data_IF_681443467866
#
_entry.id   IF_681443467866
#
_cell.length_a   1.000
_cell.length_b   1.000
_cell.length_c   1.000
_cell.angle_alpha   90.00
_cell.angle_beta   90.00
_cell.angle_gamma   90.00
#
_symmetry.space_group_name_H-M   'P 1'
#
loop_
_entity.id
_entity.type
_entity.pdbx_description
1 polymer ?
#
# COMPACT_ATOMS: atom_id res chain seq x y z
N UNK A 1 2.82 -3.35 13.77
CA UNK A 1 2.28 -2.25 13.23
C UNK A 1 0.91 -2.99 12.22
N UNK A 2 -0.53 -2.71 12.44
CA UNK A 2 -1.28 -3.28 11.06
C UNK A 2 -1.05 -3.71 9.61
N UNK A 3 -0.15 -3.00 9.36
CA UNK A 3 0.69 -3.49 7.85
C UNK A 3 1.29 -4.40 7.92
N UNK A 4 1.91 -4.81 8.94
CA UNK A 4 2.97 -6.16 8.77
C UNK A 4 1.92 -7.16 8.97
N UNK A 5 0.58 -6.99 9.78
CA UNK A 5 -0.44 -8.23 9.65
C UNK A 5 -0.99 -8.29 8.49
N UNK A 6 -1.02 -6.86 7.50
CA UNK A 6 -1.88 -7.39 6.74
C UNK A 6 -0.39 -8.47 5.88
N UNK A 7 0.45 -7.78 5.68
CA UNK A 7 1.93 -8.48 4.62
C UNK A 7 1.63 -10.32 5.08
N UNK A 8 1.63 -10.48 6.41
CA UNK A 8 1.29 -11.70 6.98
C UNK A 8 0.40 -12.41 6.32
N UNK A 9 -0.61 -11.54 6.66
CA UNK A 9 -1.60 -12.68 5.99
C UNK A 9 -1.78 -12.67 4.10
N UNK A 10 -0.98 -11.63 3.70
CA UNK A 10 -1.32 -11.86 2.26
C UNK A 10 -0.06 -13.21 2.35
N UNK A 11 1.28 -13.35 2.50
CA UNK A 11 2.04 -14.05 2.76
C UNK A 11 1.46 -15.87 2.93
N UNK A 12 0.65 -15.76 3.75
CA UNK A 12 -0.42 -16.86 4.57
C UNK A 12 -1.02 -17.56 3.33
N UNK A 13 -1.35 -16.52 2.15
CA UNK A 13 -2.17 -16.86 1.30
C UNK A 13 -1.46 -16.58 -0.08
N UNK A 14 -0.16 -16.90 -0.45
CA UNK A 14 0.35 -16.52 -1.81
C UNK A 14 -0.06 -17.26 -2.98
N UNK A 15 -0.53 -18.77 -2.46
CA UNK A 15 -0.63 -19.64 -3.53
C UNK A 15 -1.92 -18.95 -4.27
N UNK A 16 -3.26 -19.04 -3.23
CA UNK A 16 -4.23 -18.46 -3.33
C UNK A 16 -4.31 -17.60 -3.80
N UNK A 17 -3.51 -16.09 -3.73
CA UNK A 17 -3.96 -14.92 -4.46
C UNK A 17 -3.07 -14.69 -6.23
N UNK A 18 -2.31 -15.32 -5.82
CA UNK A 18 -1.69 -15.51 -7.44
C UNK A 18 -2.27 -16.06 -8.53
N UNK A 19 -3.19 -17.34 -8.03
CA UNK A 19 -3.98 -17.85 -9.14
C UNK A 19 -4.92 -17.39 -9.16
N UNK A 20 -5.50 -16.77 -7.93
CA UNK A 20 -7.14 -15.71 -8.68
C UNK A 20 -5.97 -14.76 -9.58
N UNK A 21 -5.31 -13.69 -9.24
CA UNK A 21 -4.43 -12.74 -10.18
C UNK A 21 -4.23 -13.16 -11.79
N UNK A 22 -4.04 -14.79 -11.55
CA UNK A 22 -4.00 -15.69 -12.89
C UNK A 22 -4.70 -15.45 -13.81
N UNK A 23 -5.68 -15.96 -13.06
CA UNK A 23 -6.81 -16.88 -13.76
C UNK A 23 -8.12 -15.30 -14.17
N UNK A 24 -7.57 -14.30 -13.50
CA UNK A 24 -8.51 -12.79 -13.99
C UNK A 24 -7.16 -12.11 -14.90
N UNK A 25 -6.31 -11.88 -14.58
CA UNK A 25 -5.35 -11.19 -15.45
C UNK A 25 -5.02 -11.54 -17.03
N UNK A 26 -5.10 -12.92 -16.62
CA UNK A 26 -4.29 -13.74 -17.92
C UNK A 26 -2.46 -14.11 -17.60
N UNK A 27 -2.56 -13.45 -16.84
CA UNK A 27 -0.74 -13.67 -16.45
C UNK A 27 -0.48 -15.07 -16.19
N UNK A 28 0.81 -15.55 -16.41
CA UNK A 28 1.33 -16.89 -16.22
C UNK A 28 1.62 -16.68 -14.91
N UNK A 29 1.48 -17.78 -14.03
CA UNK A 29 1.43 -18.23 -12.53
C UNK A 29 2.54 -17.92 -12.13
N UNK A 30 3.67 -18.24 -13.08
CA UNK A 30 4.97 -17.97 -12.60
C UNK A 30 5.23 -16.69 -12.45
N UNK A 31 4.66 -15.56 -12.98
CA UNK A 31 4.92 -13.96 -12.41
C UNK A 31 4.02 -13.86 -11.27
N UNK A 32 3.05 -14.30 -11.06
CA UNK A 32 2.09 -14.01 -9.85
C UNK A 32 2.38 -14.18 -8.67
N UNK A 33 3.26 -15.37 -8.57
CA UNK A 33 3.84 -16.49 -7.83
C UNK A 33 4.89 -15.52 -7.39
N UNK A 34 6.31 -15.25 -8.36
CA UNK A 34 7.58 -15.12 -8.07
C UNK A 34 7.49 -13.48 -8.52
N UNK A 35 6.75 -12.93 -8.25
CA UNK A 35 6.98 -11.12 -8.82
C UNK A 35 5.28 -10.43 -8.12
N UNK A 36 4.06 -10.33 -8.55
CA UNK A 36 3.34 -9.80 -8.21
C UNK A 36 2.76 -9.50 -6.94
N UNK A 37 2.43 -10.63 -6.01
CA UNK A 37 2.11 -11.07 -4.49
C UNK A 37 3.04 -10.34 -3.66
N UNK A 38 4.69 -11.58 -4.22
CA UNK A 38 5.66 -10.94 -3.23
C UNK A 38 6.20 -9.60 -3.14
N UNK A 39 5.90 -9.02 -4.32
CA UNK A 39 6.18 -7.72 -4.13
C UNK A 39 4.98 -6.59 -3.29
N UNK A 40 4.01 -7.36 -3.70
CA UNK A 40 2.72 -6.82 -3.03
C UNK A 40 3.29 -6.71 -1.32
N UNK A 41 3.33 -8.09 -0.69
CA UNK A 41 3.87 -8.28 0.49
C UNK A 41 4.70 -7.16 0.72
N UNK A 42 5.89 -7.30 0.14
CA UNK A 42 6.73 -6.31 0.58
C UNK A 42 7.00 -4.84 0.60
N UNK A 43 5.99 -4.29 0.08
CA UNK A 43 5.57 -3.32 -0.30
C UNK A 43 4.75 -2.68 0.98
N UNK A 44 3.59 -3.57 1.78
CA UNK A 44 3.26 -3.29 3.23
C UNK A 44 4.48 -3.30 3.96
N UNK A 45 5.42 -3.81 3.99
CA UNK A 45 6.34 -4.42 4.70
C UNK A 45 7.54 -2.72 4.91
N UNK A 46 7.63 -2.48 3.70
CA UNK A 46 8.22 -1.59 3.36
C UNK A 46 7.68 -0.38 4.29
N UNK A 47 6.33 -0.09 3.71
CA UNK A 47 5.69 1.25 4.20
C UNK A 47 5.09 1.08 5.78
N UNK A 48 5.48 -0.23 6.15
CA UNK A 48 5.22 -0.64 7.72
C UNK A 48 6.80 0.21 8.81
N UNK A 49 7.75 -0.07 8.03
CA UNK A 49 9.21 0.71 8.31
C UNK A 49 9.38 1.86 8.19
N UNK A 50 8.28 2.77 7.39
CA UNK A 50 8.33 4.02 6.49
C UNK A 50 7.64 4.50 7.70
N UNK A 51 6.30 4.29 8.29
CA UNK A 51 5.67 5.14 9.07
C UNK A 51 6.70 5.42 10.64
N UNK A 52 7.41 3.72 10.92
CA UNK A 52 8.49 4.41 12.24
C UNK A 52 9.43 4.99 12.14
N UNK A 53 9.94 5.18 10.75
CA UNK A 53 10.97 6.63 10.26
C UNK A 53 10.66 7.21 9.80
N UNK A 54 9.74 8.14 9.96
CA UNK A 54 8.84 9.29 9.39
C UNK A 54 9.16 10.30 10.61
N UNK A 55 10.11 11.09 10.49
CA UNK A 55 10.39 12.70 11.17
C UNK A 55 9.59 13.48 10.70
N UNK A 56 9.20 14.27 11.81
CA UNK A 56 8.61 15.56 11.35
C UNK A 56 9.73 16.66 11.58
N UNK A 57 9.23 18.21 11.34
CA UNK A 57 10.31 18.95 11.17
C UNK A 57 10.05 19.87 12.38
N UNK A 58 10.57 20.91 13.05
CA UNK A 58 10.79 21.67 13.71
C UNK A 58 11.89 23.11 13.80
N UNK A 59 11.60 23.96 13.53
CA UNK A 59 12.13 25.62 13.38
C UNK A 59 12.07 26.67 13.89
N UNK A 60 13.17 27.03 14.70
CA UNK A 60 13.38 28.37 15.05
C UNK A 60 12.68 29.52 14.04
N UNK A 61 11.91 30.50 14.47
CA UNK A 61 11.43 31.32 13.87
C UNK A 61 12.20 32.75 14.60
N UNK A 62 12.02 32.97 15.53
CA UNK A 62 12.81 33.66 16.79
C UNK A 62 13.13 33.78 17.96
N UNK A 63 13.77 34.26 18.82
CA UNK A 63 14.13 33.93 20.25
C UNK A 63 12.68 33.23 20.97
N UNK A 64 11.70 33.57 21.00
CA UNK A 64 10.35 33.42 21.93
C UNK A 64 9.14 32.25 20.84
N UNK A 65 9.55 32.35 19.59
CA UNK A 65 8.79 31.27 19.00
C UNK A 65 9.35 30.48 17.95
N UNK A 66 8.39 29.04 17.72
CA UNK A 66 9.10 27.70 17.10
C UNK A 66 8.01 27.60 16.59
N UNK A 67 8.40 26.86 15.02
CA UNK A 67 7.62 26.51 13.94
C UNK A 67 7.49 24.71 14.00
N UNK A 68 6.32 24.05 14.71
CA UNK A 68 5.93 22.51 14.47
C UNK A 68 5.33 22.42 13.40
N UNK A 69 5.85 21.33 12.36
CA UNK A 69 5.36 20.67 11.48
C UNK A 69 4.78 19.53 11.72
N UNK A 70 3.37 19.45 11.18
CA UNK A 70 2.88 17.88 11.52
C UNK A 70 1.97 17.57 9.83
N UNK A 71 2.63 15.98 9.86
CA UNK A 71 2.07 15.56 8.56
C UNK A 71 0.68 14.75 8.63
N UNK A 72 -0.15 15.60 8.90
CA UNK A 72 -1.60 15.00 8.80
C UNK A 72 -2.50 14.10 7.63
N UNK A 73 -3.17 13.17 8.28
CA UNK A 73 -3.82 12.99 6.78
C UNK A 73 -4.93 13.60 6.15
N UNK A 74 -5.21 13.59 5.09
CA UNK A 74 -5.97 14.11 3.95
C UNK A 74 -7.11 13.77 4.20
N UNK A 75 -7.70 12.69 4.85
CA UNK A 75 -9.20 12.19 5.05
C UNK A 75 -9.41 10.65 4.00
N UNK A 76 -10.30 10.79 3.42
CA UNK A 76 -11.27 10.16 2.81
C UNK A 76 -10.26 10.39 1.16
N UNK A 77 -9.92 9.30 0.82
CA UNK A 77 -9.17 9.33 -0.56
C UNK A 77 -9.62 8.39 -1.25
N UNK A 78 -9.67 8.64 -3.29
CA UNK A 78 -10.47 7.83 -3.90
C UNK A 78 -9.31 7.50 -4.77
N UNK A 79 -9.36 6.25 -4.74
CA UNK A 79 -8.36 5.67 -5.66
C UNK A 79 -8.50 4.81 -7.05
N UNK A 80 -8.27 4.94 -7.95
CA UNK A 80 -8.24 4.69 -9.48
C UNK A 80 -7.20 3.57 -9.59
N UNK A 81 -7.12 1.74 -10.07
CA UNK A 81 -5.91 1.46 -10.89
C UNK A 81 -6.49 0.84 -12.15
N UNK A 82 -5.27 0.32 -12.56
CA UNK A 82 -5.18 -0.21 -14.10
C UNK A 82 -5.45 -1.74 -13.80
N UNK A 83 -5.66 -2.31 -14.78
CA UNK A 83 -5.51 -3.88 -14.92
C UNK A 83 -4.94 -4.81 -14.92
N UNK A 84 -3.47 -4.15 -15.25
CA UNK A 84 -2.26 -5.25 -15.89
C UNK A 84 -1.41 -5.58 -14.44
N UNK A 85 -1.90 -4.86 -13.30
CA UNK A 85 -1.00 -5.61 -12.46
C UNK A 85 -2.26 -5.38 -10.92
N UNK A 86 -3.18 -5.84 -10.94
CA UNK A 86 -4.41 -5.68 -9.65
C UNK A 86 -4.02 -5.77 -8.66
N UNK A 87 -3.42 -6.40 -8.01
CA UNK A 87 -3.15 -6.91 -6.39
C UNK A 87 -1.97 -5.72 -6.07
N UNK A 88 -1.14 -5.66 -7.15
CA UNK A 88 0.40 -5.00 -7.15
C UNK A 88 0.26 -3.19 -6.65
N UNK A 89 -0.81 -2.97 -7.93
CA UNK A 89 -1.43 -1.69 -7.95
C UNK A 89 -2.03 -1.13 -6.80
N UNK A 90 -3.17 -1.97 -6.68
CA UNK A 90 -3.86 -1.57 -5.18
C UNK A 90 -2.98 -1.34 -4.49
N UNK A 91 -1.85 -2.51 -3.84
CA UNK A 91 -1.04 -2.43 -2.52
C UNK A 91 0.12 -0.90 -3.15
N UNK A 92 0.33 -0.90 -3.89
CA UNK A 92 0.85 0.58 -4.06
C UNK A 92 0.04 2.02 -3.72
N UNK A 93 -0.96 1.68 -3.97
CA UNK A 93 -2.11 3.18 -3.31
C UNK A 93 -2.80 2.52 -2.41
N UNK A 94 -3.15 1.48 -1.81
CA UNK A 94 -3.08 1.57 -0.02
C UNK A 94 -2.31 1.25 0.85
N UNK A 95 -1.10 1.11 0.78
CA UNK A 95 -0.35 0.68 1.86
C UNK A 95 0.20 2.54 1.94
N UNK A 96 1.22 3.09 1.18
CA UNK A 96 0.92 4.52 1.52
C UNK A 96 -0.22 5.51 2.19
N UNK A 97 -1.27 5.02 1.95
CA UNK A 97 -2.76 6.07 2.43
C UNK A 97 -2.76 5.23 3.84
N UNK A 98 -2.94 4.25 3.93
CA UNK A 98 -3.18 3.90 5.57
C UNK A 98 -1.92 4.16 6.29
N UNK A 99 -0.60 4.11 5.43
CA UNK A 99 0.78 4.77 6.73
C UNK A 99 0.18 5.78 7.00
N UNK A 100 -0.03 6.62 5.90
CA UNK A 100 -0.26 8.19 6.63
C UNK A 100 -1.70 8.39 7.23
N UNK A 101 -2.50 7.43 7.42
CA UNK A 101 -3.41 7.58 8.59
C UNK A 101 -4.78 8.19 7.47
N UNK A 102 -5.00 7.77 6.26
CA UNK A 102 -6.16 7.73 5.36
C UNK A 102 -6.84 6.94 5.46
N UNK A 103 -7.85 7.06 4.65
CA UNK A 103 -9.25 6.11 4.59
C UNK A 103 -9.20 6.55 3.00
N UNK A 104 -9.84 5.10 3.09
CA UNK A 104 -9.36 4.91 1.22
C UNK A 104 -11.25 4.01 0.73
N UNK A 105 -11.35 4.80 -0.46
CA UNK A 105 -12.26 4.11 -1.26
C UNK A 105 -11.64 3.79 -2.46
N UNK A 106 -11.48 2.68 -2.96
CA UNK A 106 -11.03 1.74 -4.07
C UNK A 106 -11.53 1.63 -5.43
N UNK A 107 -11.45 1.97 -6.19
CA UNK A 107 -12.11 1.39 -7.90
C UNK A 107 -10.91 0.55 -8.33
N UNK A 108 -11.11 -0.62 -8.80
CA UNK A 108 -10.31 -1.38 -9.17
C UNK A 108 -10.48 -1.27 -10.69
N UNK A 109 -10.04 -1.89 -11.59
CA UNK A 109 -10.21 -1.63 -13.30
C UNK A 109 -11.48 -2.73 -13.00
N UNK A 110 -12.04 -2.64 -14.59
CA UNK A 110 -13.26 -3.46 -14.50
C UNK A 110 -13.18 -4.25 -15.42
N UNK A 111 -11.72 -4.57 -16.11
CA UNK A 111 -11.02 -6.16 -16.38
C UNK A 111 -10.77 -6.95 -15.00
N UNK A 112 -10.50 -6.85 -14.39
CA UNK A 112 -9.68 -7.23 -13.09
C UNK A 112 -9.98 -6.75 -11.90
N UNK A 113 -11.60 -6.96 -11.52
CA UNK A 113 -11.78 -6.46 -10.08
C UNK A 113 -12.21 -7.47 -8.99
N UNK A 114 -11.66 -8.88 -9.33
CA UNK A 114 -11.52 -9.80 -7.46
C UNK A 114 -10.14 -9.54 -7.75
#
# INVERSE_FOLDING_TARGET
>A
NLLLKIADRLEQNIELLAVAETWENGKPIRETLAADIPLAIDHFRYFAGAIRAQEGGVSPIDDDTVAYHFHEPLGVVGQIIPWNFPILMATWKIAPALAAGNYIVLKPAEQTPV
#
